data_IF_771512348852
#
_entry.id   IF_771512348852
#
_cell.length_a   1.000
_cell.length_b   1.000
_cell.length_c   1.000
_cell.angle_alpha   90.00
_cell.angle_beta   90.00
_cell.angle_gamma   90.00
#
_symmetry.space_group_name_H-M   'P 1'
#
loop_
_entity.id
_entity.type
_entity.pdbx_description
1 polymer ?
#
# COMPACT_ATOMS: atom_id res chain seq x y z
N UNK A 1 -5.09 -25.65 -58.30
CA UNK A 1 -5.49 -24.15 -57.84
C UNK A 1 -5.73 -24.64 -57.03
N UNK A 2 -4.80 -23.66 -56.07
CA UNK A 2 -4.62 -24.32 -54.48
C UNK A 2 -5.38 -23.05 -53.97
N UNK A 3 -5.83 -23.15 -53.08
CA UNK A 3 -6.80 -21.67 -52.43
C UNK A 3 -6.09 -21.78 -50.88
N UNK A 4 -5.23 -20.96 -50.82
CA UNK A 4 -4.31 -20.70 -48.92
C UNK A 4 -5.59 -20.34 -48.03
N UNK A 5 -6.04 -20.80 -47.44
CA UNK A 5 -6.90 -20.06 -46.40
C UNK A 5 -5.94 -19.32 -45.24
N UNK A 6 -5.31 -18.16 -45.47
CA UNK A 6 -4.81 -17.46 -44.51
C UNK A 6 -5.75 -17.04 -43.26
N UNK A 7 -5.60 -18.26 -42.29
CA UNK A 7 -6.37 -17.54 -40.81
C UNK A 7 -5.17 -16.65 -40.16
N UNK A 8 -6.42 -15.63 -40.39
CA UNK A 8 -5.79 -14.14 -39.21
C UNK A 8 -6.50 -14.79 -37.88
N UNK A 9 -5.18 -14.93 -37.20
CA UNK A 9 -4.88 -15.11 -35.72
C UNK A 9 -4.97 -13.72 -35.34
N UNK A 10 -6.33 -13.30 -34.65
CA UNK A 10 -6.51 -12.05 -34.08
C UNK A 10 -6.15 -12.62 -33.32
N UNK A 11 -4.73 -12.13 -32.50
CA UNK A 11 -4.73 -12.08 -31.30
C UNK A 11 -5.27 -10.73 -30.41
N UNK A 12 -6.25 -11.05 -29.69
CA UNK A 12 -7.21 -10.24 -28.55
C UNK A 12 -6.12 -10.29 -27.37
N UNK A 13 -5.30 -9.18 -27.16
CA UNK A 13 -4.39 -9.17 -26.18
C UNK A 13 -5.49 -8.90 -25.29
N UNK A 14 -6.31 -9.39 -24.48
CA UNK A 14 -6.91 -9.02 -23.03
C UNK A 14 -5.61 -8.84 -22.50
N UNK A 15 -5.85 -7.13 -22.22
CA UNK A 15 -4.64 -6.34 -21.42
C UNK A 15 -5.61 -7.00 -19.83
N UNK A 16 -4.84 -7.39 -19.45
CA UNK A 16 -5.19 -8.27 -17.47
C UNK A 16 -4.38 -6.80 -17.70
N UNK A 17 -5.38 -5.46 -16.89
CA UNK A 17 -4.95 -4.61 -16.15
C UNK A 17 -4.55 -5.01 -14.64
N UNK A 18 -3.20 -5.17 -14.13
CA UNK A 18 -2.77 -5.31 -13.10
C UNK A 18 -3.33 -4.39 -11.87
N UNK A 19 -3.55 -4.06 -11.06
CA UNK A 19 -3.63 -3.10 -10.00
C UNK A 19 -2.15 -2.76 -9.36
N UNK A 20 -1.62 -1.79 -10.04
CA UNK A 20 0.27 -1.80 -9.11
C UNK A 20 -0.50 -1.00 -7.76
N UNK A 21 -0.11 -1.11 -6.97
CA UNK A 21 0.16 -0.82 -5.19
C UNK A 21 1.21 -0.15 -5.25
N UNK A 22 0.82 1.16 -4.77
CA UNK A 22 1.99 2.18 -4.41
C UNK A 22 2.62 2.05 -2.94
N UNK A 23 3.45 1.21 -2.13
CA UNK A 23 4.15 1.69 -1.13
C UNK A 23 4.40 3.36 -0.64
N UNK A 24 4.04 3.83 0.02
CA UNK A 24 4.28 5.32 0.35
C UNK A 24 3.81 5.72 2.30
N UNK A 25 5.22 5.61 2.75
CA UNK A 25 5.54 6.13 3.86
C UNK A 25 5.01 6.71 4.67
N UNK A 26 4.43 8.06 4.08
CA UNK A 26 3.69 9.13 4.37
C UNK A 26 2.28 8.90 4.85
N UNK A 27 1.70 8.37 3.72
CA UNK A 27 0.50 7.62 3.68
C UNK A 27 -0.25 6.76 4.53
N UNK A 28 0.80 5.78 4.53
CA UNK A 28 1.26 4.69 6.10
C UNK A 28 1.21 5.39 7.57
N UNK A 29 1.92 5.75 7.30
CA UNK A 29 2.02 7.06 8.93
C UNK A 29 1.04 7.98 9.00
N UNK A 30 0.46 8.57 8.16
CA UNK A 30 -1.35 9.23 8.12
C UNK A 30 -1.98 8.33 8.94
N UNK A 31 -2.27 7.44 8.43
CA UNK A 31 -3.16 6.24 8.72
C UNK A 31 -3.31 5.82 9.99
N UNK A 32 -1.54 5.56 10.49
CA UNK A 32 -1.32 5.09 11.53
C UNK A 32 -2.00 5.90 12.56
N UNK A 33 -1.37 7.12 12.28
CA UNK A 33 -1.63 8.16 13.79
C UNK A 33 -3.52 9.01 13.52
N UNK A 34 -4.26 8.36 12.25
CA UNK A 34 -5.90 8.32 12.64
C UNK A 34 -5.99 7.00 13.67
N UNK A 35 -5.56 5.72 13.33
CA UNK A 35 -5.75 4.43 14.31
C UNK A 35 -5.34 4.93 15.67
N UNK A 36 -4.65 5.34 15.79
CA UNK A 36 -4.07 5.69 17.25
C UNK A 36 -5.07 6.94 18.14
N UNK A 37 -5.04 8.00 17.33
CA UNK A 37 -6.07 8.68 17.45
C UNK A 37 -7.64 8.66 18.34
N UNK A 38 -8.07 7.91 17.24
CA UNK A 38 -9.51 7.52 17.01
C UNK A 38 -9.46 6.02 17.81
N UNK A 39 -8.51 5.10 18.26
CA UNK A 39 -7.94 4.25 19.15
C UNK A 39 -9.60 3.04 17.94
N UNK A 40 -9.23 3.17 16.61
CA UNK A 40 -9.20 2.08 15.74
C UNK A 40 -8.40 0.70 15.84
N UNK A 41 -8.92 -0.60 14.90
CA UNK A 41 -8.71 -1.26 14.94
C UNK A 41 -7.28 -0.90 14.21
N UNK A 42 -6.46 -2.06 14.54
CA UNK A 42 -5.14 -2.03 13.44
C UNK A 42 -5.06 -2.22 12.36
N UNK A 43 -4.96 -1.70 11.10
CA UNK A 43 -4.77 -2.10 9.68
C UNK A 43 -3.60 -1.26 8.95
N UNK A 44 -2.90 -2.13 8.21
CA UNK A 44 -2.20 -1.59 7.17
C UNK A 44 -3.10 -1.02 5.95
N UNK A 45 -2.48 0.34 5.32
CA UNK A 45 -3.66 1.10 4.58
C UNK A 45 -2.40 1.47 3.42
N UNK A 46 -2.75 1.34 2.18
CA UNK A 46 -2.03 1.40 1.10
C UNK A 46 -2.86 2.37 -0.07
N UNK A 47 -2.00 2.36 -1.21
CA UNK A 47 -1.98 3.23 -2.22
C UNK A 47 -2.88 2.36 -3.57
N UNK A 48 -3.56 2.38 -4.47
CA UNK A 48 -3.56 1.57 -5.44
C UNK A 48 -3.38 2.65 -6.76
N UNK A 49 -2.53 2.38 -7.08
CA UNK A 49 -2.61 3.50 -9.12
C UNK A 49 -3.32 3.02 -10.03
N UNK A 50 -4.41 3.67 -9.23
CA UNK A 50 -6.11 3.24 -10.08
C UNK A 50 -6.67 4.88 -10.47
N UNK A 51 -7.31 5.47 -11.41
CA UNK A 51 -8.10 6.14 -11.14
C UNK A 51 -9.19 6.39 -10.87
N UNK A 52 -10.39 5.21 -10.75
CA UNK A 52 -11.48 4.61 -10.36
C UNK A 52 -11.24 5.26 -8.60
N UNK A 53 -12.63 6.01 -8.59
CA UNK A 53 -13.24 6.03 -6.99
C UNK A 53 -13.41 4.75 -6.40
N UNK A 54 -12.43 4.44 -5.78
CA UNK A 54 -12.85 2.95 -4.98
C UNK A 54 -12.17 3.19 -3.54
N UNK A 55 -12.64 2.50 -2.32
CA UNK A 55 -11.79 1.70 -1.61
C UNK A 55 -12.34 0.63 -1.01
N UNK A 56 -11.29 -0.35 -0.56
CA UNK A 56 -11.73 -1.89 0.02
C UNK A 56 -10.98 -2.16 0.89
N UNK A 57 -11.43 -3.69 1.56
CA UNK A 57 -10.91 -4.00 2.31
C UNK A 57 -9.97 -5.89 1.58
N UNK A 58 -8.81 -6.04 2.03
CA UNK A 58 -8.32 -7.36 1.66
C UNK A 58 -7.80 -7.65 3.16
N UNK A 59 -8.01 -8.78 4.01
CA UNK A 59 -7.77 -9.65 5.11
C UNK A 59 -7.82 -8.11 5.99
N UNK A 60 -6.59 -7.84 6.81
CA UNK A 60 -5.88 -6.33 7.71
C UNK A 60 -5.46 -5.11 6.81
N UNK A 61 -5.88 -5.59 5.40
CA UNK A 61 -5.28 -4.00 4.53
C UNK A 61 -6.29 -3.18 4.40
N UNK A 62 -6.20 -1.91 4.49
CA UNK A 62 -7.38 -1.14 3.50
C UNK A 62 -6.45 -0.25 2.17
N UNK A 63 -7.48 -0.33 1.37
CA UNK A 63 -6.52 -0.36 0.09
C UNK A 63 -7.22 1.27 -0.35
N UNK A 64 -6.90 2.32 -0.75
CA UNK A 64 -7.16 3.50 -1.36
C UNK A 64 -6.67 3.74 -2.86
N UNK A 65 -7.85 3.93 -3.78
CA UNK A 65 -7.25 4.26 -4.65
C UNK A 65 -6.85 5.62 -5.13
N UNK A 66 -5.72 6.02 -6.38
CA UNK A 66 -5.34 7.19 -6.58
C UNK A 66 -7.03 8.54 -6.77
N UNK A 67 -7.61 7.36 -7.63
CA UNK A 67 -9.03 8.02 -7.89
C UNK A 67 -9.74 8.62 -7.19
N UNK A 68 -10.26 8.14 -5.60
CA UNK A 68 -11.00 8.58 -4.68
C UNK A 68 -9.96 9.62 -3.56
N UNK A 69 -8.67 9.58 -3.75
CA UNK A 69 -7.81 10.51 -3.15
C UNK A 69 -8.50 12.00 -3.68
N UNK A 70 -7.66 11.80 -5.00
CA UNK A 70 -8.10 12.54 -6.16
C UNK A 70 -9.05 13.70 -5.76
N UNK A 71 -10.55 12.99 -5.63
CA UNK A 71 -11.79 13.49 -5.86
C UNK A 71 -12.07 14.05 -4.37
N UNK A 72 -11.35 13.72 -3.24
CA UNK A 72 -12.12 13.80 -1.81
C UNK A 72 -11.24 15.43 -1.65
N UNK A 73 -11.90 16.24 -1.25
CA UNK A 73 -11.87 17.68 -1.15
C UNK A 73 -11.81 17.83 0.30
N UNK A 74 -12.00 17.47 1.50
CA UNK A 74 -12.07 17.83 2.91
C UNK A 74 -11.72 16.00 3.45
N UNK A 75 -10.67 16.32 4.75
CA UNK A 75 -9.99 15.55 5.13
C UNK A 75 -11.21 14.70 5.99
N UNK A 76 -12.06 15.45 6.53
CA UNK A 76 -13.34 14.29 6.94
C UNK A 76 -13.97 13.31 6.31
N UNK A 77 -14.10 13.61 4.99
CA UNK A 77 -14.86 12.45 3.73
C UNK A 77 -13.80 11.56 4.35
N UNK A 78 -12.79 11.87 3.74
CA UNK A 78 -11.62 10.47 3.55
C UNK A 78 -11.10 9.71 4.89
N UNK A 79 -11.44 10.43 6.09
CA UNK A 79 -11.96 9.90 7.51
C UNK A 79 -12.98 8.80 8.02
N UNK A 80 -14.10 9.50 7.25
CA UNK A 80 -15.31 8.52 7.76
C UNK A 80 -15.42 7.25 6.15
N UNK A 81 -14.91 7.36 4.95
CA UNK A 81 -14.36 6.24 4.13
C UNK A 81 -13.38 5.26 4.72
N UNK A 82 -12.23 5.73 5.92
CA UNK A 82 -11.74 5.38 6.42
C UNK A 82 -12.48 4.87 7.29
N UNK A 83 -13.08 5.13 7.99
CA UNK A 83 -14.00 4.33 9.54
C UNK A 83 -14.86 2.87 8.70
N UNK A 84 -15.41 3.12 7.57
CA UNK A 84 -15.87 2.51 7.21
C UNK A 84 -15.62 1.35 6.69
N UNK A 85 -14.41 1.29 5.67
CA UNK A 85 -13.07 0.68 5.54
C UNK A 85 -12.73 -0.51 6.95
N UNK A 86 -12.37 -0.02 7.86
CA UNK A 86 -11.90 -0.30 9.26
C UNK A 86 -13.44 -0.95 9.90
N UNK A 87 -14.39 -0.75 9.71
CA UNK A 87 -15.68 -1.41 10.52
C UNK A 87 -15.83 -3.04 9.64
N UNK A 88 -15.43 -2.85 8.46
CA UNK A 88 -15.36 -4.60 7.62
C UNK A 88 -13.85 -5.12 8.59
N UNK A 89 -12.95 -4.75 8.55
CA UNK A 89 -11.80 -5.40 9.85
C UNK A 89 -12.39 -5.29 10.96
N UNK A 90 -13.30 -4.61 11.72
CA UNK A 90 -13.82 -4.90 12.94
C UNK A 90 -14.55 -6.11 13.04
N UNK A 91 -15.73 -6.31 11.94
CA UNK A 91 -16.69 -7.38 12.44
C UNK A 91 -15.96 -8.56 11.37
N UNK A 92 -14.51 -8.33 10.92
CA UNK A 92 -14.13 -9.70 10.18
C UNK A 92 -15.37 -9.96 8.96
N UNK A 93 -15.34 -8.90 8.32
CA UNK A 93 -16.47 -8.91 7.27
C UNK A 93 -15.38 -10.26 6.64
N UNK A 94 -14.40 -10.06 5.86
CA UNK A 94 -13.18 -10.22 4.79
C UNK A 94 -13.50 -12.08 5.04
N UNK A 95 -12.89 -12.56 6.03
CA UNK A 95 -12.89 -13.98 6.70
C UNK A 95 -14.10 -14.66 6.40
N UNK A 96 -15.61 -14.24 7.04
CA UNK A 96 -16.71 -14.30 6.72
C UNK A 96 -17.22 -15.18 5.11
N UNK A 97 -16.54 -14.20 4.24
CA UNK A 97 -17.14 -14.44 2.85
C UNK A 97 -15.49 -15.07 1.99
N UNK A 98 -14.25 -15.23 2.78
CA UNK A 98 -13.38 -16.19 2.83
C UNK A 98 -14.18 -17.89 2.58
N UNK A 99 -14.39 -17.51 3.98
CA UNK A 99 -15.33 -19.24 4.15
C UNK A 99 -16.43 -19.93 3.46
N UNK A 100 -17.17 -18.65 2.63
CA UNK A 100 -18.02 -18.87 1.82
C UNK A 100 -17.43 -19.13 0.33
N UNK A 101 -16.43 -18.72 -0.36
CA UNK A 101 -15.57 -19.29 -1.28
C UNK A 101 -14.98 -20.76 -1.12
N UNK A 102 -14.80 -20.25 0.07
CA UNK A 102 -13.82 -21.82 -0.05
C UNK A 102 -14.97 -23.15 0.22
N UNK A 103 -16.10 -22.83 0.38
CA UNK A 103 -16.96 -24.39 0.22
C UNK A 103 -17.54 -24.18 -0.93
N UNK A 104 -17.43 -23.49 -2.05
CA UNK A 104 -17.67 -23.96 -3.54
C UNK A 104 -16.39 -23.78 -4.23
N UNK A 105 -15.49 -24.75 -4.05
CA UNK A 105 -14.57 -25.20 -4.68
C UNK A 105 -14.27 -24.58 -5.68
N UNK A 106 -13.59 -22.85 -5.48
CA UNK A 106 -13.03 -22.25 -6.63
C UNK A 106 -11.01 -22.38 -5.51
N UNK A 107 -10.19 -22.98 -5.28
CA UNK A 107 -8.83 -23.17 -4.36
C UNK A 107 -7.95 -22.33 -5.38
N UNK A 108 -8.43 -21.88 -6.71
CA UNK A 108 -7.17 -21.30 -7.31
C UNK A 108 -7.14 -19.63 -7.00
N UNK A 109 -8.16 -19.18 -6.36
CA UNK A 109 -8.61 -17.60 -5.85
C UNK A 109 -7.11 -17.30 -4.48
N UNK A 110 -7.20 -18.43 -3.97
CA UNK A 110 -6.59 -18.78 -2.53
C UNK A 110 -4.56 -18.28 -2.68
N UNK A 111 -4.21 -18.78 -3.46
CA UNK A 111 -2.82 -18.70 -3.86
C UNK A 111 -2.76 -17.41 -4.36
N UNK A 112 -3.65 -16.99 -4.94
CA UNK A 112 -3.25 -15.46 -5.68
C UNK A 112 -3.98 -14.33 -4.84
N UNK A 113 -4.11 -14.37 -3.42
CA UNK A 113 -4.12 -13.61 -2.32
C UNK A 113 -3.35 -12.94 -1.69
N UNK A 114 -2.49 -14.56 -1.74
CA UNK A 114 -1.03 -14.77 -0.89
C UNK A 114 0.10 -13.71 -1.93
N UNK A 115 -0.09 -14.29 -3.15
CA UNK A 115 0.55 -13.08 -4.04
C UNK A 115 0.40 -11.87 -4.28
N UNK A 116 -1.17 -11.27 -3.81
CA UNK A 116 -1.12 -9.85 -3.48
C UNK A 116 -0.44 -9.28 -2.25
N UNK A 117 -0.61 -9.76 -1.59
CA UNK A 117 0.76 -9.60 -0.03
C UNK A 117 1.68 -9.00 -0.89
N UNK A 118 2.44 -10.01 -1.90
CA UNK A 118 3.71 -9.95 -2.70
C UNK A 118 3.65 -8.94 -3.77
N UNK A 119 2.57 -8.70 -4.41
CA UNK A 119 2.59 -7.51 -5.22
C UNK A 119 2.58 -6.34 -4.75
N UNK A 120 2.38 -5.89 -3.57
CA UNK A 120 1.98 -4.68 -2.38
C UNK A 120 3.31 -3.93 -2.52
N UNK A 121 4.61 -5.19 -2.50
CA UNK A 121 5.95 -4.63 -2.25
C UNK A 121 6.80 -4.30 -3.04
N UNK A 122 6.50 -4.72 -4.29
CA UNK A 122 7.29 -4.40 -5.60
C UNK A 122 7.36 -3.16 -6.20
N UNK A 123 7.17 -2.39 -5.64
CA UNK A 123 6.65 -1.13 -6.35
C UNK A 123 8.01 -0.35 -6.50
N UNK A 124 9.04 -1.31 -7.02
CA UNK A 124 10.50 -1.13 -7.70
C UNK A 124 10.20 -2.12 -9.03
N UNK A 125 10.04 -1.33 -10.19
CA UNK A 125 9.61 -2.06 -11.41
C UNK A 125 11.38 -2.57 -12.00
N UNK A 126 11.88 -2.27 -11.42
CA UNK A 126 13.65 -2.96 -12.01
C UNK A 126 13.65 -4.40 -11.05
N UNK A 127 12.60 -4.96 -10.56
CA UNK A 127 12.39 -6.08 -10.18
C UNK A 127 12.24 -7.27 -11.16
N UNK A 128 12.41 -7.87 -12.03
CA UNK A 128 11.45 -8.67 -13.13
C UNK A 128 10.68 -9.73 -12.23
N UNK A 129 10.09 -9.28 -11.20
CA UNK A 129 8.58 -10.29 -10.42
C UNK A 129 7.52 -9.25 -10.63
N UNK A 130 7.68 -8.12 -11.02
CA UNK A 130 6.60 -7.56 -11.25
C UNK A 130 5.30 -8.07 -12.43
N UNK A 131 5.62 -8.64 -12.98
CA UNK A 131 4.95 -9.04 -13.86
C UNK A 131 4.27 -10.24 -13.92
N UNK A 132 4.30 -10.88 -12.82
CA UNK A 132 3.51 -12.13 -12.43
C UNK A 132 2.87 -11.55 -10.82
N UNK A 133 2.96 -10.93 -10.23
CA UNK A 133 2.03 -10.20 -9.40
C UNK A 133 0.81 -8.90 -9.15
N UNK A 134 0.44 -9.20 -10.51
CA UNK A 134 -1.11 -8.77 -10.92
C UNK A 134 -2.47 -9.11 -10.04
N UNK A 135 -2.67 -8.27 -9.22
CA UNK A 135 -4.33 -8.60 -9.29
C UNK A 135 -5.00 -8.88 -10.54
N UNK A 136 -5.52 -10.39 -10.63
CA UNK A 136 -7.04 -10.24 -11.25
C UNK A 136 -8.13 -9.37 -11.07
N UNK A 137 -8.25 -8.70 -11.76
CA UNK A 137 -9.44 -7.87 -11.98
C UNK A 137 -10.65 -8.63 -11.28
N UNK A 138 -10.94 -9.75 -11.97
CA UNK A 138 -11.86 -10.18 -11.39
C UNK A 138 -11.69 -11.07 -9.85
N UNK A 139 -10.80 -11.51 -9.29
CA UNK A 139 -10.57 -11.50 -8.22
C UNK A 139 -11.48 -10.84 -7.21
N UNK A 140 -10.57 -9.39 -7.31
CA UNK A 140 -10.88 -8.10 -6.61
C UNK A 140 -12.35 -7.72 -6.83
N UNK A 141 -13.18 -7.91 -7.95
CA UNK A 141 -14.49 -7.76 -8.25
C UNK A 141 -15.51 -8.80 -7.18
N UNK A 142 -15.07 -9.93 -7.12
CA UNK A 142 -15.16 -11.20 -6.70
C UNK A 142 -15.30 -10.80 -4.77
N UNK A 143 -14.14 -10.36 -4.23
CA UNK A 143 -13.89 -10.16 -2.82
C UNK A 143 -14.28 -8.86 -2.36
N UNK A 144 -14.44 -7.55 -3.02
CA UNK A 144 -15.19 -6.60 -2.85
C UNK A 144 -16.61 -6.05 -3.04
N UNK A 145 -17.59 -6.77 -3.39
CA UNK A 145 -18.80 -7.05 -3.19
C UNK A 145 -18.83 -7.52 -2.10
N UNK A 146 -19.31 -6.71 -0.70
CA UNK A 146 -20.41 -7.05 0.16
C UNK A 146 -21.51 -7.55 -0.01
N UNK A 147 -22.15 -7.96 0.99
CA UNK A 147 -23.30 -8.15 1.29
C UNK A 147 -24.64 -7.03 2.17
N UNK A 148 -25.25 -6.66 1.51
CA UNK A 148 -25.96 -5.71 2.21
C UNK A 148 -25.98 -5.54 3.81
N UNK A 149 -26.21 -6.51 4.55
CA UNK A 149 -25.83 -6.81 5.73
C UNK A 149 -24.28 -6.19 6.84
N UNK A 150 -23.44 -6.77 5.62
CA UNK A 150 -21.71 -6.52 5.73
C UNK A 150 -21.54 -4.72 5.53
N UNK A 151 -22.37 -4.26 4.72
CA UNK A 151 -22.66 -3.36 4.56
C UNK A 151 -22.77 -2.08 5.61
N UNK A 152 -24.42 -2.81 6.08
CA UNK A 152 -24.73 -2.12 7.14
C UNK A 152 -23.88 -1.58 8.82
N UNK A 153 -23.36 -3.08 8.79
CA UNK A 153 -22.73 -3.30 10.00
C UNK A 153 -21.35 -2.37 9.85
N UNK A 154 -20.85 -2.52 9.07
CA UNK A 154 -19.36 -1.10 8.56
C UNK A 154 -19.78 0.03 8.52
N UNK A 155 -21.52 0.60 8.28
CA UNK A 155 -22.03 1.92 8.42
C UNK A 155 -21.98 2.29 10.02
N UNK A 156 -22.17 1.73 10.30
CA UNK A 156 -22.75 1.84 12.02
C UNK A 156 -21.59 1.78 12.44
N UNK A 157 -20.29 1.20 12.60
CA UNK A 157 -19.02 1.07 13.12
C UNK A 157 -18.76 3.13 12.34
N UNK A 158 -18.98 3.00 10.48
CA UNK A 158 -18.48 4.77 10.86
C UNK A 158 -19.12 5.79 11.27
N UNK A 159 -21.00 5.22 11.50
CA UNK A 159 -21.74 6.18 12.22
C UNK A 159 -21.17 6.76 13.71
N UNK A 160 -20.79 5.41 14.39
CA UNK A 160 -20.58 5.54 15.80
C UNK A 160 -19.05 6.51 15.88
N UNK A 161 -18.20 6.17 15.28
CA UNK A 161 -16.71 7.02 15.03
C UNK A 161 -17.29 8.48 14.80
N UNK A 162 -17.84 8.86 13.73
CA UNK A 162 -18.26 10.15 13.31
C UNK A 162 -18.89 10.89 14.38
N UNK A 163 -20.40 10.06 15.57
CA UNK A 163 -20.67 10.94 16.46
C UNK A 163 -19.73 11.24 17.82
N UNK A 164 -18.75 10.39 17.60
CA UNK A 164 -17.69 9.95 18.81
C UNK A 164 -17.13 10.95 19.01
N UNK A 165 -16.61 11.18 17.77
CA UNK A 165 -15.57 12.65 17.09
C UNK A 165 -15.94 13.83 16.70
N UNK A 166 -17.18 13.73 16.66
CA UNK A 166 -18.40 15.01 16.11
C UNK A 166 -17.59 15.40 14.62
N UNK A 167 -17.33 14.63 14.24
CA UNK A 167 -17.21 14.49 12.56
C UNK A 167 -18.28 15.30 11.87
N UNK A 168 -18.47 16.39 10.97
CA UNK A 168 -19.65 16.93 10.22
C UNK A 168 -19.12 16.39 8.82
N UNK A 169 -20.55 15.91 8.64
CA UNK A 169 -20.77 14.74 7.41
C UNK A 169 -21.42 15.44 6.19
N UNK A 170 -21.38 16.84 6.39
CA UNK A 170 -22.03 17.09 5.08
C UNK A 170 -21.12 17.28 3.68
N UNK A 171 -19.83 17.19 3.98
CA UNK A 171 -18.91 16.98 2.92
C UNK A 171 -19.29 15.47 2.22
N UNK A 172 -19.52 14.45 3.25
CA UNK A 172 -19.36 13.06 2.71
C UNK A 172 -20.90 12.97 2.28
N UNK A 173 -21.70 13.70 1.90
CA UNK A 173 -23.42 13.49 1.40
C UNK A 173 -22.85 14.09 0.44
N UNK A 174 -22.21 15.01 0.23
CA UNK A 174 -21.82 15.71 -0.99
C UNK A 174 -20.93 15.40 -1.97
N UNK A 175 -19.88 14.24 -1.35
CA UNK A 175 -19.20 13.71 -2.08
C UNK A 175 -19.99 12.47 -2.48
N UNK A 176 -20.71 11.72 -2.32
CA UNK A 176 -21.94 10.66 -2.92
C UNK A 176 -22.63 11.35 -3.61
N UNK A 177 -23.35 12.28 -3.53
CA UNK A 177 -24.23 12.59 -4.50
C UNK A 177 -23.70 12.97 -5.60
N UNK A 178 -22.51 13.88 -5.63
CA UNK A 178 -21.77 14.10 -6.72
C UNK A 178 -20.94 12.82 -7.28
N UNK A 179 -21.12 11.83 -7.27
CA UNK A 179 -19.84 10.41 -7.60
C UNK A 179 -21.40 9.95 -9.47
N UNK A 180 -20.10 9.46 -10.08
CA UNK A 180 -21.03 9.33 -11.51
C UNK A 180 -21.82 7.92 -11.19
N UNK A 181 -22.96 8.00 -11.55
CA UNK A 181 -23.93 6.39 -11.35
C UNK A 181 -23.35 5.86 -12.10
N UNK A 182 -22.54 5.72 -13.51
CA UNK A 182 -23.12 4.88 -14.17
C UNK A 182 -22.03 3.70 -14.27
N UNK A 183 -20.59 3.87 -13.81
CA UNK A 183 -19.62 3.41 -14.12
C UNK A 183 -18.43 2.94 -12.15
N UNK A 184 -19.04 3.65 -11.67
CA UNK A 184 -18.02 3.77 -10.44
C UNK A 184 -18.33 2.58 -9.20
N UNK A 185 -16.91 2.09 -9.25
CA UNK A 185 -16.70 0.94 -8.64
C UNK A 185 -17.48 1.07 -6.90
N UNK A 186 -17.10 2.40 -6.61
CA UNK A 186 -17.41 2.28 -5.38
C UNK A 186 -18.97 2.01 -5.18
N UNK A 187 -19.77 2.38 -5.75
CA UNK A 187 -21.35 2.18 -5.85
C UNK A 187 -21.37 0.89 -6.06
N UNK A 188 -20.49 -0.05 -6.60
CA UNK A 188 -20.57 -1.52 -6.66
C UNK A 188 -20.04 -2.48 -5.92
N UNK A 189 -19.36 -1.67 -5.19
CA UNK A 189 -18.81 -2.55 -3.90
C UNK A 189 -19.32 -2.28 -2.61
N UNK A 190 -19.71 -1.02 -2.65
CA UNK A 190 -20.69 -0.44 -1.50
C UNK A 190 -22.11 0.10 -1.91
N UNK A 191 -23.14 -0.81 -2.20
CA UNK A 191 -24.15 -0.12 -2.58
C UNK A 191 -24.48 1.03 -1.28
N UNK A 192 -24.86 1.94 -2.07
CA UNK A 192 -25.40 3.64 -1.43
C UNK A 192 -27.09 3.09 -1.41
N UNK A 193 -27.68 2.98 -0.19
CA UNK A 193 -29.07 3.03 0.14
C UNK A 193 -29.41 4.34 0.64
N UNK A 194 -30.95 4.87 0.49
CA UNK A 194 -31.13 6.14 0.93
C UNK A 194 -30.93 6.12 2.55
N UNK A 195 -30.79 4.81 2.63
CA UNK A 195 -31.19 4.94 4.76
C UNK A 195 -29.49 5.47 5.06
N UNK A 196 -28.39 5.07 4.50
CA UNK A 196 -27.18 5.81 4.66
C UNK A 196 -26.86 7.39 4.21
N UNK A 197 -27.59 8.13 3.27
CA UNK A 197 -27.67 8.83 3.56
C UNK A 197 -28.63 10.27 4.43
N UNK A 198 -29.79 9.62 4.88
CA UNK A 198 -30.20 9.82 6.00
C UNK A 198 -29.70 9.61 7.36
N UNK A 199 -29.47 8.52 7.49
CA UNK A 199 -28.52 8.39 8.80
C UNK A 199 -27.18 9.35 9.14
N UNK A 200 -26.37 9.68 7.70
CA UNK A 200 -24.94 10.98 8.01
C UNK A 200 -26.26 12.16 8.57
N UNK A 201 -27.29 12.66 7.47
CA UNK A 201 -27.75 14.16 8.17
C UNK A 201 -28.17 14.30 9.29
N UNK A 202 -27.85 13.27 10.08
CA UNK A 202 -28.14 13.71 12.00
C UNK A 202 -26.66 14.25 12.19
N UNK A 203 -25.79 14.34 11.44
CA UNK A 203 -24.28 14.46 11.71
C UNK A 203 -23.70 16.10 10.96
N UNK A 204 -24.55 16.59 9.84
CA UNK A 204 -24.42 17.90 9.72
C UNK A 204 -24.69 19.22 10.20
N UNK A 205 -24.62 19.21 11.42
CA UNK A 205 -24.71 20.58 12.32
C UNK A 205 -23.31 20.06 13.30
N UNK A 206 -22.45 19.52 13.51
CA UNK A 206 -21.35 19.60 14.11
C UNK A 206 -20.61 20.76 12.87
N UNK A 207 -19.27 21.14 13.75
CA UNK A 207 -18.19 21.95 13.09
C UNK A 207 -17.42 21.20 12.34
N UNK A 208 -17.48 22.19 10.62
CA UNK A 208 -16.25 21.38 10.39
C UNK A 208 -15.29 21.31 10.48
N UNK A 209 -14.39 20.63 10.63
CA UNK A 209 -12.64 20.88 10.77
C UNK A 209 -12.48 21.89 9.13
N UNK A 210 -11.24 22.05 9.87
CA UNK A 210 -9.74 22.57 8.92
C UNK A 210 -9.40 21.17 8.76
N UNK A 211 -8.99 21.17 7.21
CA UNK A 211 -7.74 19.73 6.58
C UNK A 211 -6.80 20.43 7.39
N UNK A 212 -6.00 19.22 7.88
CA UNK A 212 -5.05 19.14 7.99
C UNK A 212 -3.43 19.13 7.13
N UNK A 213 -2.47 19.49 7.75
CA UNK A 213 -1.47 19.81 6.64
C UNK A 213 -0.72 18.53 6.19
N UNK A 214 -1.04 17.50 6.96
CA UNK A 214 -0.53 16.06 6.15
C UNK A 214 -1.77 15.75 5.36
N UNK A 215 -2.72 15.85 5.32
CA UNK A 215 -4.28 16.08 4.24
C UNK A 215 -3.61 16.46 3.02
N UNK A 216 -3.13 17.65 3.32
CA UNK A 216 -2.85 19.08 2.43
C UNK A 216 -1.99 18.51 1.44
N UNK A 217 -0.51 17.71 1.99
CA UNK A 217 0.03 17.34 1.47
C UNK A 217 0.12 15.77 0.53
N UNK A 218 -1.17 15.12 1.30
CA UNK A 218 -1.09 14.17 0.23
C UNK A 218 -2.40 14.87 -1.21
N UNK A 219 -2.98 15.75 -0.82
CA UNK A 219 -3.67 16.30 -1.83
C UNK A 219 -2.79 16.86 -3.32
N UNK A 220 -1.81 17.64 -2.75
CA UNK A 220 -0.50 17.97 -3.61
C UNK A 220 -0.15 16.68 -4.40
N UNK A 221 0.24 15.87 -3.55
CA UNK A 221 0.96 14.30 -4.00
C UNK A 221 0.10 13.68 -4.95
N UNK A 222 -1.06 13.52 -4.81
CA UNK A 222 -2.02 12.47 -5.46
C UNK A 222 -3.30 13.41 -6.28
N UNK A 223 -3.61 14.30 -5.42
CA UNK A 223 -4.80 15.22 -5.99
C UNK A 223 -4.47 16.36 -6.99
N UNK A 224 -3.38 16.42 -6.99
CA UNK A 224 -2.78 17.77 -7.50
C UNK A 224 -3.38 19.22 -6.99
N UNK A 225 -4.26 19.13 -6.29
CA UNK A 225 -5.12 20.31 -5.79
C UNK A 225 -5.31 20.92 -4.46
N UNK A 226 -3.45 20.51 -3.21
CA UNK A 226 -4.31 21.05 -2.44
C UNK A 226 -4.41 22.64 -1.76
N UNK A 227 -4.41 23.10 -0.96
CA UNK A 227 -4.70 24.50 -0.54
C UNK A 227 -3.71 25.32 -0.53
N UNK A 228 -2.49 24.27 -0.42
CA UNK A 228 -0.91 24.45 -0.06
C UNK A 228 -0.07 25.16 -1.27
N UNK A 229 0.15 26.27 -1.62
CA UNK A 229 0.83 26.69 -2.78
C UNK A 229 2.07 25.63 -2.99
N UNK A 230 2.87 26.10 -1.99
CA UNK A 230 4.24 25.03 -1.66
C UNK A 230 4.10 23.85 -2.11
N UNK A 231 3.26 23.34 -1.15
CA UNK A 231 3.04 21.27 -1.61
C UNK A 231 3.30 21.50 -3.18
N UNK A 232 2.03 21.98 -3.83
CA UNK A 232 1.57 21.86 -5.29
C UNK A 232 3.02 22.53 -6.16
N UNK A 233 3.46 23.64 -5.70
CA UNK A 233 5.26 23.67 -6.45
C UNK A 233 6.23 22.78 -6.24
N UNK A 234 6.17 22.57 -5.34
CA UNK A 234 7.00 21.45 -4.81
C UNK A 234 6.81 19.79 -6.12
N UNK A 235 5.57 19.10 -5.81
CA UNK A 235 5.29 17.79 -7.09
C UNK A 235 5.25 18.79 -8.08
N UNK A 236 4.66 19.53 -8.40
CA UNK A 236 5.34 20.21 -10.33
C UNK A 236 6.76 20.17 -10.15
N UNK A 237 7.45 20.61 -9.67
CA UNK A 237 9.16 20.68 -9.63
C UNK A 237 9.52 19.33 -9.56
N UNK A 238 9.28 18.39 -8.61
CA UNK A 238 9.94 16.96 -8.94
C UNK A 238 9.26 16.31 -9.90
N UNK A 239 8.06 16.64 -10.46
CA UNK A 239 8.01 15.58 -11.76
C UNK A 239 8.85 16.68 -12.65
N UNK A 240 8.64 17.64 -13.12
CA UNK A 240 9.95 18.08 -14.26
C UNK A 240 11.21 17.50 -14.03
N UNK A 241 11.85 17.05 -12.32
CA UNK A 241 12.76 16.71 -12.43
C UNK A 241 14.15 17.91 -12.01
N UNK A 242 13.29 19.15 -11.25
CA UNK A 242 13.81 20.24 -11.23
C UNK A 242 13.54 20.34 -9.15
N UNK A 243 14.53 20.18 -8.22
CA UNK A 243 14.28 20.02 -6.96
C UNK A 243 14.42 21.61 -6.64
N UNK A 244 13.17 21.67 -5.95
CA UNK A 244 13.20 23.10 -5.32
C UNK A 244 12.89 22.63 -3.68
N UNK A 245 13.50 22.41 -2.92
CA UNK A 245 13.45 21.92 -1.57
C UNK A 245 12.56 22.52 -0.69
N UNK A 246 13.03 24.26 -0.73
CA UNK A 246 12.22 25.33 -0.46
C UNK A 246 10.63 25.26 -0.45
N UNK A 247 10.38 24.68 -1.19
CA UNK A 247 8.78 24.60 -1.17
C UNK A 247 8.46 23.54 -0.21
N UNK A 248 9.30 22.80 0.12
CA UNK A 248 8.55 21.89 1.41
C UNK A 248 8.64 21.89 2.63
N UNK A 249 9.32 23.47 3.25
CA UNK A 249 9.78 24.10 4.79
C UNK A 249 8.47 23.83 5.31
N UNK A 250 7.35 24.07 4.97
CA UNK A 250 6.49 24.08 5.79
C UNK A 250 5.89 22.59 6.44
N UNK A 251 6.40 21.60 5.55
CA UNK A 251 6.54 20.27 6.35
C UNK A 251 6.70 20.13 7.51
N UNK A 252 6.34 19.96 8.73
CA UNK A 252 7.04 19.55 9.95
C UNK A 252 7.93 17.82 9.81
N UNK A 253 8.12 17.48 9.06
CA UNK A 253 8.89 16.69 8.15
C UNK A 253 9.31 16.34 7.46
N UNK A 254 10.61 17.18 6.91
CA UNK A 254 11.32 17.58 5.80
C UNK A 254 11.69 16.14 5.22
N UNK A 255 11.89 15.49 5.97
CA UNK A 255 11.94 13.88 5.50
C UNK A 255 11.33 13.50 4.37
N UNK A 256 9.98 13.65 4.25
CA UNK A 256 9.33 12.34 3.51
C UNK A 256 8.72 13.96 2.35
N UNK A 257 9.91 14.90 2.38
CA UNK A 257 10.18 15.74 0.93
C UNK A 257 11.51 14.80 0.35
N UNK A 258 12.07 14.69 0.98
CA UNK A 258 13.61 14.18 0.64
C UNK A 258 13.32 12.58 0.14
N UNK A 259 12.75 11.48 0.89
CA UNK A 259 12.43 10.50 0.27
C UNK A 259 11.34 10.83 -1.48
N UNK A 260 10.58 11.60 -1.14
CA UNK A 260 10.07 12.03 -2.78
C UNK A 260 11.45 12.59 -3.70
N UNK A 261 12.33 13.46 -3.13
CA UNK A 261 13.42 13.26 -4.14
C UNK A 261 13.99 12.24 -4.29
N UNK A 262 14.00 11.65 -3.43
CA UNK A 262 15.52 10.36 -3.92
C UNK A 262 14.10 9.26 -4.51
N UNK A 263 13.02 9.24 -4.26
CA UNK A 263 12.39 8.31 -5.41
C UNK A 263 12.05 8.55 -6.54
N UNK A 264 12.40 9.81 -6.74
CA UNK A 264 12.48 10.80 -8.42
C UNK A 264 13.67 10.05 -9.29
N UNK A 265 14.65 9.97 -8.22
CA UNK A 265 15.77 9.34 -9.05
C UNK A 265 17.15 10.67 -8.58
N UNK A 266 16.79 11.48 -7.57
CA UNK A 266 17.53 12.88 -7.76
C UNK A 266 18.51 12.86 -6.67
N UNK A 267 20.03 12.30 -6.66
CA UNK A 267 21.07 12.10 -5.94
C UNK A 267 21.16 13.31 -5.23
N UNK A 268 21.01 14.16 -4.35
CA UNK A 268 22.10 15.10 -3.76
C UNK A 268 22.52 14.21 -2.68
N UNK A 269 23.95 14.32 -2.42
CA UNK A 269 24.84 14.38 -0.97
C UNK A 269 24.15 14.29 -0.25
N UNK A 270 23.96 15.25 0.30
CA UNK A 270 22.84 16.28 1.80
C UNK A 270 22.12 15.50 1.60
N UNK A 271 21.21 14.27 0.94
CA UNK A 271 20.20 13.66 0.95
C UNK A 271 20.37 12.13 1.48
N UNK A 272 21.62 11.85 1.48
CA UNK A 272 22.50 10.87 2.16
C UNK A 272 22.12 10.67 3.66
N UNK A 273 22.43 12.24 3.76
CA UNK A 273 22.87 12.53 5.80
C UNK A 273 21.73 12.41 5.92
N UNK A 274 20.54 12.93 5.32
CA UNK A 274 19.41 13.43 5.77
C UNK A 274 18.44 12.08 6.06
N UNK A 275 18.88 10.99 5.05
CA UNK A 275 18.10 9.95 5.40
C UNK A 275 18.78 8.79 6.54
N UNK A 276 19.84 8.98 7.14
CA UNK A 276 20.72 8.68 7.89
C UNK A 276 20.12 9.16 9.33
N UNK A 277 19.93 10.09 9.54
CA UNK A 277 18.93 11.39 10.79
C UNK A 277 16.98 10.27 10.53
N UNK A 278 16.58 10.43 9.68
CA UNK A 278 15.44 9.44 9.49
C UNK A 278 15.32 7.98 10.12
N UNK A 279 16.63 7.18 10.11
CA UNK A 279 16.62 5.59 10.80
C UNK A 279 16.51 5.89 12.10
N UNK A 280 16.62 6.79 12.67
CA UNK A 280 16.76 6.74 14.24
C UNK A 280 15.49 7.78 14.95
N UNK A 281 14.67 8.42 14.11
CA UNK A 281 13.35 9.10 14.11
C UNK A 281 12.44 8.38 14.05
N UNK A 282 12.07 7.91 12.48
CA UNK A 282 11.03 7.42 11.96
C UNK A 282 10.75 5.40 11.90
N UNK A 283 9.60 5.45 12.62
CA UNK A 283 8.87 4.24 13.05
C UNK A 283 8.36 3.62 11.63
N UNK A 284 7.81 4.19 10.24
CA UNK A 284 7.88 3.47 9.62
C UNK A 284 8.80 2.28 8.93
N UNK A 285 8.91 1.05 9.30
CA UNK A 285 9.89 0.15 8.55
C UNK A 285 10.10 -0.40 7.42
N UNK A 286 9.23 -0.12 6.41
CA UNK A 286 8.80 0.01 5.12
C UNK A 286 10.20 1.31 4.56
N UNK A 287 9.70 2.44 4.75
CA UNK A 287 11.02 3.74 4.57
C UNK A 287 12.43 3.40 5.41
N UNK A 288 13.06 2.71 6.42
CA UNK A 288 14.32 1.98 6.70
C UNK A 288 14.45 0.84 5.90
N UNK A 289 13.72 -0.08 5.36
CA UNK A 289 13.93 -0.78 3.89
C UNK A 289 14.66 -0.33 3.13
N UNK A 290 13.39 0.69 2.32
CA UNK A 290 13.93 1.18 1.46
C UNK A 290 15.64 2.18 1.08
N UNK A 291 15.48 2.54 2.84
CA UNK A 291 16.82 3.06 2.73
C UNK A 291 18.50 2.31 3.13
N UNK A 292 17.84 0.79 3.24
CA UNK A 292 19.39 -0.04 3.56
C UNK A 292 19.34 -0.66 2.30
N UNK A 293 18.55 -0.39 1.25
CA UNK A 293 18.30 -0.61 -0.32
C UNK A 293 19.24 0.10 -0.95
N UNK A 294 18.55 1.49 -0.87
CA UNK A 294 19.90 2.62 -0.99
C UNK A 294 21.33 2.39 -0.54
N UNK A 295 21.50 2.01 0.56
CA UNK A 295 22.96 1.75 1.10
C UNK A 295 23.73 1.09 0.15
N UNK A 296 22.84 -0.54 -0.06
CA UNK A 296 23.32 -1.20 -0.26
C UNK A 296 23.96 -1.38 -1.88
N UNK A 297 22.82 -0.70 -3.16
CA UNK A 297 22.60 -0.25 -4.39
C UNK A 297 23.91 0.60 -4.06
N UNK A 298 23.93 1.45 -3.68
CA UNK A 298 24.99 2.72 -4.19
C UNK A 298 26.45 1.64 -3.05
N UNK A 299 26.41 0.82 -2.34
CA UNK A 299 27.79 0.12 -2.23
C UNK A 299 28.31 1.48 -1.01
N UNK A 300 27.52 2.03 -0.11
CA UNK A 300 27.52 2.53 1.20
C UNK A 300 28.37 1.85 1.92
N UNK A 301 29.45 0.96 1.74
CA UNK A 301 30.12 0.45 3.05
C UNK A 301 30.13 0.72 4.46
N UNK A 302 30.31 1.90 4.71
CA UNK A 302 30.41 2.35 6.15
C UNK A 302 29.47 2.31 7.26
N UNK A 303 27.76 2.38 6.05
CA UNK A 303 26.87 1.85 6.93
C UNK A 303 26.14 0.53 6.70
N UNK A 304 27.19 -0.44 6.22
CA UNK A 304 26.74 -1.81 6.68
C UNK A 304 26.01 -2.45 7.79
N UNK A 305 27.07 -1.69 8.49
CA UNK A 305 27.02 -2.01 10.24
C UNK A 305 25.70 -2.28 10.76
N UNK A 306 25.17 -0.73 10.18
CA UNK A 306 23.58 -0.51 10.50
C UNK A 306 22.74 -1.27 10.15
N UNK A 307 22.72 -2.10 8.80
CA UNK A 307 22.04 -2.82 8.67
C UNK A 307 21.99 -4.38 9.16
N UNK A 308 23.19 -4.34 9.72
CA UNK A 308 23.33 -5.76 10.31
C UNK A 308 23.16 -5.91 11.64
N UNK A 309 22.85 -4.72 12.24
CA UNK A 309 22.24 -4.44 13.77
C UNK A 309 20.66 -4.27 13.80
N UNK A 310 19.88 -3.96 12.61
CA UNK A 310 18.72 -3.87 12.80
C UNK A 310 18.25 -5.34 12.69
N UNK A 311 18.41 -6.23 12.15
CA UNK A 311 18.28 -7.79 11.57
C UNK A 311 17.46 -8.06 12.55
N UNK A 312 17.88 -7.74 13.80
CA UNK A 312 16.52 -8.19 15.15
C UNK A 312 15.64 -7.60 14.76
N UNK A 313 15.53 -6.21 14.72
CA UNK A 313 14.13 -5.04 14.63
C UNK A 313 13.22 -5.98 14.30
N UNK A 314 11.79 -6.27 15.19
CA UNK A 314 10.94 -6.99 14.68
C UNK A 314 9.88 -5.84 14.06
N UNK A 315 9.76 -5.09 14.00
CA UNK A 315 9.15 -4.20 12.66
C UNK A 315 9.83 -4.42 11.69
N UNK A 316 11.09 -4.38 11.21
CA UNK A 316 11.41 -4.66 9.81
C UNK A 316 11.52 -6.14 9.65
N UNK A 317 11.78 -7.03 10.37
CA UNK A 317 11.35 -8.15 10.25
C UNK A 317 9.92 -9.04 9.63
N UNK A 318 8.95 -7.75 10.17
CA UNK A 318 7.55 -8.20 9.63
C UNK A 318 7.78 -7.55 8.55
N UNK A 319 8.39 -6.49 7.95
CA UNK A 319 8.17 -6.49 6.49
C UNK A 319 8.39 -7.73 5.03
N UNK A 320 7.79 -7.77 4.43
CA UNK A 320 7.76 -8.51 3.45
C UNK A 320 9.23 -8.55 2.61
N UNK A 321 9.85 -7.14 2.28
CA UNK A 321 11.09 -6.96 2.10
C UNK A 321 12.38 -7.42 2.57
N UNK A 322 11.93 -7.79 3.95
CA UNK A 322 13.33 -7.97 4.96
C UNK A 322 13.84 -9.66 4.42
N UNK A 323 13.40 -10.58 3.62
CA UNK A 323 13.87 -11.48 2.85
C UNK A 323 15.22 -10.94 2.34
N UNK A 324 14.00 -10.17 1.42
CA UNK A 324 15.20 -9.30 -0.47
C UNK A 324 16.06 -8.73 0.11
N UNK A 325 15.67 -7.66 0.79
CA UNK A 325 17.15 -7.02 2.17
C UNK A 325 17.89 -7.54 2.37
N UNK A 326 17.68 -8.80 2.98
CA UNK A 326 18.67 -9.00 3.72
C UNK A 326 20.19 -10.44 2.53
N UNK A 327 18.86 -10.74 1.41
CA UNK A 327 19.26 -11.25 0.24
C UNK A 327 20.55 -11.05 -0.29
N UNK A 328 20.34 -9.63 -0.68
CA UNK A 328 21.02 -8.53 -1.48
C UNK A 328 21.76 -8.20 -0.53
N UNK A 329 21.72 -7.43 0.59
CA UNK A 329 23.15 -7.43 1.79
C UNK A 329 23.83 -8.50 1.77
N UNK A 330 23.95 -9.92 1.73
CA UNK A 330 24.46 -10.59 1.86
C UNK A 330 25.65 -11.19 0.91
N UNK A 331 24.89 -10.68 -0.21
CA UNK A 331 25.17 -10.87 -1.95
C UNK A 331 26.18 -9.83 -1.96
N UNK A 332 26.34 -8.66 -1.05
CA UNK A 332 26.79 -7.44 -1.57
C UNK A 332 28.30 -7.88 -0.60
N UNK A 333 28.13 -8.48 0.96
CA UNK A 333 29.26 -8.74 1.59
C UNK A 333 30.22 -10.40 0.63
N UNK A 334 29.34 -10.95 0.04
CA UNK A 334 29.97 -12.05 -0.45
C UNK A 334 29.74 -13.22 0.40
N UNK A 335 28.46 -13.16 0.96
CA UNK A 335 28.21 -14.55 1.98
C UNK A 335 27.05 -15.28 1.53
N UNK A 336 27.96 -15.84 0.39
CA UNK A 336 26.43 -17.13 -0.72
C UNK A 336 25.96 -17.56 -0.36
N UNK A 337 26.07 -17.87 1.05
CA UNK A 337 25.14 -18.85 1.88
C UNK A 337 23.72 -18.21 2.60
N UNK A 338 23.74 -17.19 3.20
CA UNK A 338 23.01 -16.71 3.62
C UNK A 338 22.57 -15.67 2.56
N UNK A 339 22.92 -15.32 2.05
CA UNK A 339 22.29 -14.23 0.94
C UNK A 339 21.17 -15.39 -0.06
N UNK A 340 21.62 -16.35 -0.38
CA UNK A 340 20.94 -18.29 -0.92
C UNK A 340 19.75 -18.55 0.00
N UNK A 341 19.96 -18.56 1.39
CA UNK A 341 19.09 -18.93 2.29
C UNK A 341 17.65 -17.34 2.46
N UNK A 342 18.54 -16.34 2.96
CA UNK A 342 17.34 -15.17 2.59
C UNK A 342 16.61 -14.91 0.92
N UNK A 343 17.45 -15.14 -0.12
CA UNK A 343 16.26 -15.30 -1.22
C UNK A 343 15.33 -16.58 -1.45
N UNK A 344 15.40 -17.59 -0.80
CA UNK A 344 14.95 -18.77 -0.68
C UNK A 344 13.38 -18.31 0.11
N UNK A 345 14.01 -17.60 1.36
CA UNK A 345 12.98 -17.53 2.40
C UNK A 345 11.87 -16.12 0.93
N UNK A 346 12.66 -14.99 0.62
CA UNK A 346 11.69 -14.54 0.25
C UNK A 346 10.39 -14.87 -1.27
N UNK A 347 11.49 -15.83 -1.78
CA UNK A 347 10.83 -16.57 -2.62
C UNK A 347 9.80 -17.61 -2.40
N UNK A 348 9.86 -17.91 -1.20
CA UNK A 348 8.61 -18.81 -0.54
C UNK A 348 7.50 -18.01 0.03
N UNK A 349 7.74 -16.92 0.13
CA UNK A 349 6.74 -16.05 1.07
C UNK A 349 5.77 -15.39 -0.47
N UNK A 350 6.58 -14.96 -1.30
CA UNK A 350 6.62 -14.92 -2.47
C UNK A 350 5.24 -15.98 -3.40
N UNK A 351 5.32 -16.77 -2.90
CA UNK A 351 4.81 -18.49 -3.88
C UNK A 351 5.09 -18.69 -4.75
N UNK A 352 6.48 -18.30 -5.30
CA UNK A 352 7.65 -18.24 -6.78
C UNK A 352 8.31 -19.81 -6.34
N UNK A 353 8.15 -20.67 -6.85
CA UNK A 353 8.29 -22.09 -6.51
C UNK A 353 9.21 -21.96 -7.20
N UNK A 354 9.43 -22.00 -8.53
CA UNK A 354 10.40 -22.47 -9.69
C UNK A 354 11.68 -21.46 -8.71
N UNK A 355 11.85 -20.01 -8.30
CA UNK A 355 12.68 -19.39 -7.93
C UNK A 355 12.83 -19.61 -6.50
N UNK A 356 11.92 -20.04 -5.50
CA UNK A 356 12.85 -20.73 -4.53
C UNK A 356 13.24 -21.71 -4.43
N UNK A 357 13.04 -23.04 -5.28
CA UNK A 357 13.49 -24.18 -5.19
C UNK A 357 15.49 -23.60 -6.32
N UNK A 358 15.14 -23.28 -6.86
CA UNK A 358 16.65 -22.63 -7.27
C UNK A 358 17.36 -21.87 -6.36
N UNK A 359 17.05 -20.90 -5.26
CA UNK A 359 17.84 -20.81 -4.49
C UNK A 359 17.74 -21.37 -3.20
N UNK A 360 16.85 -21.92 -2.81
CA UNK A 360 17.20 -22.99 -1.38
C UNK A 360 17.80 -24.58 -1.69
N UNK A 361 17.83 -24.53 -2.90
CA UNK A 361 19.46 -25.80 -3.21
C UNK A 361 20.82 -25.33 -3.33
N UNK A 362 21.00 -23.96 -3.02
CA UNK A 362 22.24 -23.14 -3.15
C UNK A 362 22.90 -22.91 -1.57
N UNK A 363 22.35 -23.66 -0.84
CA UNK A 363 23.11 -23.52 0.20
C UNK A 363 22.99 -24.67 1.50
N UNK A 364 24.15 -24.88 1.91
CA UNK A 364 23.79 -26.03 3.25
C UNK A 364 23.32 -25.15 4.88
N UNK A 365 22.42 -25.94 4.89
CA UNK A 365 21.78 -25.57 6.10
C UNK A 365 22.45 -26.26 7.10
N UNK A 366 23.66 -26.43 7.35
CA UNK A 366 24.26 -26.51 8.12
C UNK A 366 25.58 -25.47 8.85
N UNK A 367 25.41 -24.21 7.05
CA UNK A 367 26.49 -23.19 7.26
C UNK A 367 25.33 -22.18 7.49
N UNK A 368 24.24 -22.07 8.06
CA UNK A 368 23.47 -21.22 8.44
C UNK A 368 23.52 -20.31 10.06
N UNK A 369 23.66 -19.84 10.45
CA UNK A 369 23.51 -19.51 12.10
C UNK A 369 22.39 -19.35 12.38
N UNK A 370 22.59 -20.45 13.75
CA UNK A 370 21.19 -20.62 14.25
C UNK A 370 19.96 -19.46 14.36
N UNK A 371 20.70 -18.34 14.58
CA UNK A 371 19.65 -17.12 14.46
C UNK A 371 19.34 -16.48 13.30
N UNK A 372 19.85 -16.74 12.08
CA UNK A 372 19.28 -16.79 11.05
C UNK A 372 18.38 -17.91 10.56
N UNK A 373 18.54 -18.85 11.44
CA UNK A 373 17.53 -20.02 10.97
C UNK A 373 16.89 -19.80 11.53
N UNK A 374 16.12 -19.46 12.50
CA UNK A 374 15.42 -19.24 13.72
C UNK A 374 13.71 -18.02 12.42
N UNK A 375 14.92 -17.95 11.67
CA UNK A 375 14.01 -16.60 10.46
C UNK A 375 13.37 -18.07 9.32
N UNK A 376 13.82 -18.86 9.22
CA UNK A 376 13.15 -19.92 8.06
C UNK A 376 11.47 -19.71 8.44
N UNK A 377 10.86 -19.45 7.27
CA UNK A 377 9.71 -19.92 7.00
C UNK A 377 9.46 -21.43 7.19
N UNK A 378 8.56 -22.27 7.57
CA UNK A 378 8.09 -23.40 7.91
C UNK A 378 7.61 -24.05 6.81
N UNK A 379 7.76 -25.17 6.52
CA UNK A 379 7.57 -25.65 4.90
C UNK A 379 5.93 -25.68 5.08
#
# INVERSE_FOLDING_TARGET
>A
MIIIFRLFLIFFSINAYSLEIIRDPFFENYFKNIQLKYNLPVANVYIVDHNEINAFVLGNNVYFTKGIIKNIKQEDVLKSIYFHEVGHIYHNHYNSKKLEINSSKKNKVYNNILSIGAAIFTGNANIGIATNLSIDQSILNNLSTNSIRHEIEADNFMLENISKNKINTSDLIDFFDNLPESNNRFYKSHPTNKNRVISLKKYTNFKKNKNSINFEWLKAKYGRNSNIFEFNNFFSSLNKGIVNITDAKSIDDINYANYEIYKAGIMIDDIKQMYLNLIEVNSNPYLKIEFYNMIIDNNISEYFEIIERNKHNSEIQSEYFFYFLYGKYYNKINNKDLSNFYFCQFYKVADLKDKSDYYCNKYDINSIPKIDNSYAILK
#
